data_IF_903149297666
#
_entry.id   IF_903149297666
#
_cell.length_a   1.000
_cell.length_b   1.000
_cell.length_c   1.000
_cell.angle_alpha   90.00
_cell.angle_beta   90.00
_cell.angle_gamma   90.00
#
_symmetry.space_group_name_H-M   'P 1'
#
loop_
_entity.id
_entity.type
_entity.pdbx_description
1 polymer ?
#
# COMPACT_ATOMS: atom_id res chain seq x y z
N UNK A 1 -63.32 -31.63 37.02
CA UNK A 1 -62.19 -31.16 36.94
C UNK A 1 -61.95 -30.86 35.18
N UNK A 2 -62.65 -29.25 34.99
CA UNK A 2 -62.02 -29.29 33.59
C UNK A 2 -60.45 -28.35 33.21
N UNK A 3 -60.15 -29.13 32.48
CA UNK A 3 -58.37 -28.42 31.98
C UNK A 3 -58.83 -27.38 31.12
N UNK A 4 -58.20 -26.09 31.47
CA UNK A 4 -58.43 -25.11 31.07
C UNK A 4 -57.06 -25.09 29.91
N UNK A 5 -57.63 -25.57 28.86
CA UNK A 5 -56.53 -25.10 27.70
C UNK A 5 -56.19 -24.08 27.41
N UNK A 6 -54.61 -23.36 27.63
CA UNK A 6 -54.40 -21.81 27.61
C UNK A 6 -54.04 -22.27 26.15
N UNK A 7 -55.00 -21.57 25.31
CA UNK A 7 -54.24 -20.93 23.91
C UNK A 7 -53.32 -20.14 23.83
N UNK A 8 -52.30 -20.56 23.55
CA UNK A 8 -50.87 -20.76 23.42
C UNK A 8 -51.26 -19.28 22.12
N UNK A 9 -51.65 -18.32 21.96
CA UNK A 9 -51.55 -17.19 20.69
C UNK A 9 -50.24 -17.35 20.29
N UNK A 10 -50.60 -17.88 18.99
CA UNK A 10 -48.68 -17.71 17.93
C UNK A 10 -48.96 -16.43 17.21
N UNK A 11 -48.43 -15.39 18.12
CA UNK A 11 -48.14 -14.19 17.52
C UNK A 11 -46.99 -14.54 16.41
N UNK A 12 -47.79 -14.54 15.00
CA UNK A 12 -47.31 -14.81 13.43
C UNK A 12 -46.58 -12.98 13.83
N UNK A 13 -45.61 -13.47 13.03
CA UNK A 13 -44.71 -12.44 12.25
C UNK A 13 -45.42 -11.25 11.11
N UNK A 14 -45.37 -10.37 11.58
CA UNK A 14 -46.07 -8.93 11.04
C UNK A 14 -45.32 -8.90 9.88
N UNK A 15 -46.13 -8.37 9.24
CA UNK A 15 -45.28 -8.63 7.17
C UNK A 15 -44.41 -7.22 7.64
N UNK A 16 -44.65 -6.06 8.05
CA UNK A 16 -44.24 -4.94 8.56
C UNK A 16 -43.11 -5.42 9.09
N UNK A 17 -42.69 -6.52 10.38
CA UNK A 17 -41.47 -6.43 10.54
C UNK A 17 -40.69 -7.56 10.05
N UNK A 18 -40.83 -7.89 9.53
CA UNK A 18 -40.17 -9.40 7.89
C UNK A 18 -39.38 -8.30 7.41
N UNK A 19 -40.07 -6.87 7.08
CA UNK A 19 -40.00 -5.99 5.97
C UNK A 19 -38.56 -4.99 6.52
N UNK A 20 -38.74 -4.79 8.47
CA UNK A 20 -37.81 -4.09 8.50
C UNK A 20 -36.53 -4.75 8.91
N UNK A 21 -36.73 -6.16 8.83
CA UNK A 21 -35.83 -7.24 9.14
C UNK A 21 -34.74 -7.18 7.82
N UNK A 22 -35.68 -7.32 6.51
CA UNK A 22 -34.88 -7.35 5.61
C UNK A 22 -33.86 -6.69 5.13
N UNK A 23 -34.32 -4.88 5.70
CA UNK A 23 -33.87 -3.51 5.69
C UNK A 23 -32.66 -3.89 6.17
N UNK A 24 -32.77 -4.42 7.59
CA UNK A 24 -31.14 -4.72 8.58
C UNK A 24 -30.26 -5.33 7.95
N UNK A 25 -30.64 -6.53 7.53
CA UNK A 25 -29.63 -7.28 6.55
C UNK A 25 -29.41 -6.59 5.38
N UNK A 26 -30.43 -6.31 4.80
CA UNK A 26 -29.34 -5.95 3.50
C UNK A 26 -28.25 -4.38 3.72
N UNK A 27 -28.37 -3.92 5.17
CA UNK A 27 -27.56 -2.66 5.24
C UNK A 27 -26.70 -3.62 6.03
N UNK A 28 -26.46 -4.62 6.61
CA UNK A 28 -25.73 -5.04 7.48
C UNK A 28 -24.45 -5.86 6.27
N UNK A 29 -25.12 -6.39 5.28
CA UNK A 29 -24.33 -7.22 4.33
C UNK A 29 -23.75 -5.86 3.82
N UNK A 30 -24.05 -5.09 3.17
CA UNK A 30 -23.74 -3.79 2.33
C UNK A 30 -22.80 -3.53 3.27
N UNK A 31 -22.66 -3.02 4.71
CA UNK A 31 -21.47 -2.97 4.89
C UNK A 31 -20.05 -3.58 5.23
N UNK A 32 -20.55 -4.78 5.56
CA UNK A 32 -19.60 -5.98 4.98
C UNK A 32 -18.95 -5.98 4.11
N UNK A 33 -19.03 -5.74 3.06
CA UNK A 33 -18.67 -6.15 1.71
C UNK A 33 -18.09 -4.38 1.36
N UNK A 34 -18.09 -3.25 1.32
CA UNK A 34 -17.48 -2.11 1.81
C UNK A 34 -16.23 -2.55 2.71
N UNK A 35 -16.58 -2.93 3.74
CA UNK A 35 -15.34 -3.26 4.64
C UNK A 35 -14.25 -3.88 4.17
N UNK A 36 -14.52 -4.95 3.34
CA UNK A 36 -13.92 -5.90 2.85
C UNK A 36 -12.99 -5.75 1.37
N UNK A 37 -13.66 -4.61 1.08
CA UNK A 37 -13.31 -3.90 -0.28
C UNK A 37 -11.95 -2.93 0.11
N UNK A 38 -12.70 -2.39 1.08
CA UNK A 38 -11.64 -1.69 1.55
C UNK A 38 -10.73 -2.23 2.21
N UNK A 39 -9.87 -3.24 2.93
CA UNK A 39 -9.26 -4.01 3.38
C UNK A 39 -8.36 -4.71 2.07
N UNK A 40 -9.53 -4.94 1.62
CA UNK A 40 -8.16 -5.19 -0.20
C UNK A 40 -7.44 -4.28 -0.95
N UNK A 41 -8.29 -3.43 -0.54
CA UNK A 41 -7.31 -2.16 -1.41
C UNK A 41 -5.96 -1.79 -0.47
N UNK A 42 -6.38 -1.59 1.01
CA UNK A 42 -5.36 -1.15 1.50
C UNK A 42 -4.49 -2.63 1.65
N UNK A 43 -4.36 -3.78 1.98
CA UNK A 43 -3.04 -4.59 1.74
C UNK A 43 -2.55 -4.33 0.23
N UNK A 44 -3.37 -4.49 -0.84
CA UNK A 44 -2.44 -3.71 -1.89
C UNK A 44 -1.76 -2.82 -1.56
N UNK A 45 -1.77 -1.77 -1.59
CA UNK A 45 -1.29 -0.16 -1.41
C UNK A 45 0.14 -0.50 0.10
N UNK A 46 -0.49 -1.41 0.67
CA UNK A 46 0.91 -2.14 1.96
C UNK A 46 1.78 -2.76 1.36
N UNK A 47 1.34 -3.57 0.87
CA UNK A 47 2.14 -4.72 -0.08
C UNK A 47 2.89 -3.77 -1.10
N UNK A 48 2.77 -2.75 -1.96
CA UNK A 48 3.11 -2.01 -2.94
C UNK A 48 4.46 -1.40 -2.31
N UNK A 49 4.16 -0.71 -0.91
CA UNK A 49 4.72 0.09 -0.03
C UNK A 49 5.96 -0.86 0.48
N UNK A 50 6.23 -1.96 0.58
CA UNK A 50 7.11 -2.76 1.15
C UNK A 50 7.81 -3.58 0.15
N UNK A 51 7.10 -3.81 -1.12
CA UNK A 51 8.21 -4.02 -2.13
C UNK A 51 9.22 -3.03 -2.75
N UNK A 52 8.31 -1.74 -2.39
CA UNK A 52 9.05 -0.82 -2.94
C UNK A 52 10.54 -0.25 -2.10
N UNK A 53 10.13 -0.75 -0.37
CA UNK A 53 11.40 0.15 0.15
C UNK A 53 12.35 -1.33 0.06
N UNK A 54 12.06 -2.23 -0.19
CA UNK A 54 12.67 -3.57 -0.19
C UNK A 54 13.78 -3.19 -1.68
N UNK A 55 12.97 -3.18 -3.09
CA UNK A 55 13.47 -1.84 -3.61
C UNK A 55 14.85 -1.20 -3.72
N UNK A 56 14.58 -0.29 -3.07
CA UNK A 56 14.68 1.21 -2.90
C UNK A 56 16.26 0.69 -1.71
N UNK A 57 16.03 -0.20 -1.02
CA UNK A 57 17.05 -0.69 -0.15
C UNK A 57 18.07 -1.60 -0.75
N UNK A 58 17.77 -2.27 -1.66
CA UNK A 58 18.98 -3.15 -2.03
C UNK A 58 19.26 -2.83 -3.20
N UNK A 59 19.09 -1.24 -3.88
CA UNK A 59 19.60 -0.82 -5.30
C UNK A 59 20.24 0.24 -4.83
N UNK A 60 20.17 0.86 -3.39
CA UNK A 60 20.81 2.23 -2.72
C UNK A 60 22.14 0.87 -2.22
N UNK A 61 22.00 -0.58 -1.63
CA UNK A 61 22.76 -0.86 -1.16
C UNK A 61 24.13 -1.48 -2.21
N UNK A 62 23.77 -1.98 -3.22
CA UNK A 62 24.27 -1.82 -4.67
C UNK A 62 25.18 -1.13 -4.77
N UNK A 63 24.15 0.28 -5.00
CA UNK A 63 24.96 1.54 -5.74
C UNK A 63 26.02 1.69 -5.17
N UNK A 64 25.91 1.93 -3.61
CA UNK A 64 26.85 2.27 -2.18
C UNK A 64 28.37 1.44 -2.87
N UNK A 65 27.98 -0.02 -2.31
CA UNK A 65 28.93 -0.91 -2.85
C UNK A 65 29.99 -0.80 -4.09
N UNK A 66 29.11 -0.81 -5.16
CA UNK A 66 30.09 -0.60 -6.30
C UNK A 66 30.88 1.04 -6.71
N UNK A 67 30.11 2.02 -5.54
CA UNK A 67 30.77 3.25 -6.00
C UNK A 67 30.03 4.15 -7.18
N UNK A 68 28.92 3.38 -7.56
CA UNK A 68 28.39 4.03 -9.15
C UNK A 68 27.65 5.10 -8.60
N UNK A 69 27.21 5.58 -7.14
CA UNK A 69 26.60 6.97 -7.13
C UNK A 69 27.55 8.29 -7.28
N UNK A 70 28.47 7.93 -7.25
CA UNK A 70 29.63 9.05 -7.21
C UNK A 70 29.93 9.64 -8.71
N UNK A 71 29.80 8.95 -9.96
CA UNK A 71 30.22 8.72 -11.56
C UNK A 71 29.09 9.65 -12.04
N UNK A 72 28.08 9.37 -11.64
CA UNK A 72 26.52 9.29 -12.12
C UNK A 72 25.39 10.40 -11.71
N UNK A 73 24.41 11.77 -11.71
CA UNK A 73 23.64 12.69 -11.21
C UNK A 73 22.40 11.59 -11.37
N UNK A 74 22.72 11.10 -11.97
CA UNK A 74 21.06 9.96 -13.06
C UNK A 74 21.49 8.82 -12.59
N UNK A 75 20.47 7.54 -12.10
CA UNK A 75 20.54 6.05 -11.93
C UNK A 75 19.32 5.64 -12.71
N UNK A 76 19.63 4.28 -13.29
CA UNK A 76 17.70 3.86 -13.62
C UNK A 76 18.12 2.70 -13.06
N UNK A 77 17.01 2.06 -12.90
CA UNK A 77 16.76 0.39 -12.52
C UNK A 77 15.51 -0.08 -12.91
N UNK A 78 15.47 -1.35 -12.96
CA UNK A 78 14.50 -2.27 -13.11
C UNK A 78 14.37 -3.65 -12.56
N UNK A 79 13.13 -3.89 -11.61
CA UNK A 79 13.40 -4.94 -10.40
C UNK A 79 11.85 -5.38 -10.82
N UNK A 80 11.96 -6.59 -10.63
CA UNK A 80 10.89 -7.68 -10.41
C UNK A 80 10.59 -8.48 -9.50
N UNK A 81 9.46 -7.87 -8.81
CA UNK A 81 8.84 -8.45 -7.42
C UNK A 81 7.72 -9.45 -8.07
N UNK A 82 7.28 -10.24 -7.49
CA UNK A 82 6.40 -11.11 -7.60
C UNK A 82 5.26 -10.93 -9.23
N UNK A 83 6.12 -10.91 -10.53
CA UNK A 83 5.45 -10.60 -11.66
C UNK A 83 5.06 -9.02 -11.66
N UNK A 84 5.66 -8.56 -10.78
CA UNK A 84 5.42 -6.38 -10.93
C UNK A 84 6.51 -6.13 -11.25
N UNK A 85 6.93 -5.66 -12.57
CA UNK A 85 7.77 -4.71 -12.93
C UNK A 85 7.95 -3.25 -12.20
N UNK A 86 9.07 -2.95 -11.54
CA UNK A 86 9.36 -1.84 -10.80
C UNK A 86 10.66 -0.90 -11.50
N UNK A 87 10.17 0.13 -12.00
CA UNK A 87 11.30 1.24 -12.79
C UNK A 87 11.33 2.29 -11.54
N UNK A 88 13.12 2.38 -11.40
CA UNK A 88 13.43 3.18 -10.46
C UNK A 88 14.36 4.19 -11.14
N UNK A 89 14.39 5.96 -10.52
CA UNK A 89 15.51 6.69 -10.91
C UNK A 89 15.81 7.12 -9.61
N UNK A 90 17.22 6.92 -9.33
CA UNK A 90 17.24 7.81 -8.42
C UNK A 90 18.70 8.82 -8.82
N UNK A 91 18.26 10.19 -8.23
CA UNK A 91 19.07 11.35 -8.27
C UNK A 91 19.98 11.85 -7.55
N UNK A 92 21.19 11.84 -7.58
CA UNK A 92 21.91 12.69 -6.87
C UNK A 92 22.09 14.46 -6.58
N UNK A 93 21.63 14.35 -5.26
CA UNK A 93 21.38 16.11 -4.99
C UNK A 93 22.30 16.57 -4.07
N UNK A 94 23.54 17.20 -4.17
CA UNK A 94 24.35 17.93 -3.74
C UNK A 94 23.78 18.64 -2.25
N UNK A 95 24.40 18.41 -1.32
CA UNK A 95 23.71 18.73 0.21
C UNK A 95 24.72 20.75 0.07
N UNK A 96 24.44 21.29 1.27
CA UNK A 96 24.72 22.47 1.81
C UNK A 96 26.27 22.35 2.30
N UNK A 97 26.33 20.55 3.22
CA UNK A 97 27.42 20.57 3.83
C UNK A 97 28.35 19.64 2.77
N UNK A 98 29.77 19.59 2.61
CA UNK A 98 30.74 19.04 2.16
C UNK A 98 30.99 17.75 2.05
N UNK A 99 31.11 17.01 1.08
CA UNK A 99 30.67 15.66 0.91
C UNK A 99 29.41 14.40 1.31
N UNK A 100 28.47 15.59 1.56
CA UNK A 100 26.93 14.97 1.81
C UNK A 100 26.09 14.95 0.84
N UNK A 101 25.53 13.94 0.50
CA UNK A 101 25.10 13.62 -0.56
C UNK A 101 23.51 13.38 -0.05
N UNK A 102 22.84 13.55 -1.09
CA UNK A 102 21.13 13.30 -0.79
C UNK A 102 20.97 12.40 -2.11
N UNK A 103 20.03 10.75 -1.59
CA UNK A 103 20.10 10.05 -2.80
C UNK A 103 18.56 9.89 -3.11
N UNK A 104 17.51 10.15 -4.01
CA UNK A 104 16.65 10.33 -4.21
C UNK A 104 16.21 9.37 -4.90
N UNK A 105 15.05 8.58 -4.65
CA UNK A 105 14.65 7.00 -4.69
C UNK A 105 13.04 7.39 -5.96
N UNK A 106 12.66 7.90 -7.05
CA UNK A 106 11.86 7.89 -7.72
C UNK A 106 11.26 6.52 -8.37
N UNK A 107 9.74 6.63 -8.50
CA UNK A 107 9.68 5.64 -9.60
C UNK A 107 9.07 6.36 -10.91
N UNK A 108 8.87 5.43 -11.50
CA UNK A 108 8.99 5.77 -13.27
C UNK A 108 7.96 4.78 -13.43
N UNK A 109 7.14 5.92 -14.75
CA UNK A 109 5.70 4.89 -15.20
C UNK A 109 6.08 4.41 -16.39
N UNK A 110 5.21 3.91 -17.15
CA UNK A 110 5.35 3.17 -18.46
C UNK A 110 5.97 4.43 -19.49
N UNK A 111 5.64 5.32 -19.23
CA UNK A 111 6.00 6.41 -20.02
C UNK A 111 7.21 7.37 -19.86
N UNK A 112 8.05 6.40 -18.94
CA UNK A 112 9.34 6.91 -18.49
C UNK A 112 9.00 8.71 -17.66
N UNK A 113 7.99 8.86 -16.88
CA UNK A 113 7.74 9.95 -16.32
C UNK A 113 8.12 9.69 -14.95
N UNK A 114 8.89 10.54 -14.36
CA UNK A 114 9.06 10.59 -12.98
C UNK A 114 7.35 10.85 -12.40
N UNK A 115 7.56 10.22 -11.04
CA UNK A 115 6.60 10.46 -10.30
C UNK A 115 7.34 11.08 -8.69
N UNK A 116 6.24 10.42 -7.90
CA UNK A 116 6.55 11.51 -6.55
C UNK A 116 8.00 10.35 -6.13
N UNK A 117 8.85 11.53 -5.39
CA UNK A 117 9.84 11.02 -4.65
C UNK A 117 9.08 9.68 -3.61
N UNK A 118 9.84 8.60 -3.25
CA UNK A 118 9.12 7.48 -2.62
C UNK A 118 10.12 7.46 -1.35
N UNK A 119 11.72 7.28 -1.54
CA UNK A 119 12.62 7.32 -0.28
C UNK A 119 13.95 7.98 -0.38
N UNK A 120 14.47 8.51 0.44
CA UNK A 120 15.29 9.29 0.41
C UNK A 120 16.39 8.89 1.18
N UNK A 121 17.64 8.64 1.32
CA UNK A 121 18.66 8.65 1.67
C UNK A 121 19.89 9.68 1.86
N UNK A 122 20.63 9.74 2.69
CA UNK A 122 21.73 10.33 3.42
C UNK A 122 22.98 10.13 3.37
N UNK A 123 23.94 9.87 2.84
CA UNK A 123 25.44 9.79 2.54
C UNK A 123 26.49 10.29 2.32
N UNK A 124 27.25 10.32 3.36
CA UNK A 124 28.82 10.99 3.86
C UNK A 124 29.85 10.33 3.09
N UNK A 125 30.33 10.87 2.14
CA UNK A 125 31.32 10.04 1.69
C UNK A 125 32.95 10.71 2.38
N UNK A 126 34.09 9.82 3.05
CA UNK A 126 34.94 10.31 3.31
C UNK A 126 36.21 10.77 2.40
N UNK A 127 36.66 11.29 1.84
CA UNK A 127 37.69 12.03 1.65
C UNK A 127 39.15 11.70 1.90
N UNK A 128 39.41 10.38 0.90
CA UNK A 128 41.15 9.87 1.66
C UNK A 128 41.78 10.46 1.12
#
# INVERSE_FOLDING_TARGET
MVLKYSDKSSNGFSLVESLIALVIVSLTIGSIFFALQSNTFLSQKIRDQISWQFITSNAYSELVLNNKLLDKKTLRGENLINQKKYRWLVETIPTAIENLHTFEFFTIDQNDKKKKVKTEYYVYFQTQ
#
